data_IF_860238624596
#
_entry.id   IF_860238624596
#
_cell.length_a   1.000
_cell.length_b   1.000
_cell.length_c   1.000
_cell.angle_alpha   90.00
_cell.angle_beta   90.00
_cell.angle_gamma   90.00
#
_symmetry.space_group_name_H-M   'P 1'
#
loop_
_entity.id
_entity.type
_entity.pdbx_description
1 polymer ?
#
# COMPACT_ATOMS: atom_id res chain seq x y z
N UNK A 1 44.73 2.75 20.65
CA UNK A 1 43.50 3.10 19.31
C UNK A 1 43.02 2.45 18.93
N UNK A 2 41.70 1.45 18.89
CA UNK A 2 41.23 0.52 18.16
C UNK A 2 39.49 0.98 18.15
N UNK A 3 39.03 1.29 16.94
CA UNK A 3 37.92 1.78 16.55
C UNK A 3 37.03 0.73 16.35
N UNK A 4 35.97 0.45 17.03
CA UNK A 4 34.80 -0.60 17.33
C UNK A 4 33.93 0.21 15.96
N UNK A 5 33.61 -1.02 15.19
CA UNK A 5 32.71 -1.23 14.43
C UNK A 5 31.58 -0.88 14.54
N UNK A 6 30.76 0.10 14.55
CA UNK A 6 29.19 0.13 14.26
C UNK A 6 28.38 -1.11 14.37
N UNK A 7 27.93 -1.26 15.46
CA UNK A 7 27.00 -2.85 16.00
C UNK A 7 25.87 -2.49 14.33
N UNK A 8 25.65 -3.31 13.60
CA UNK A 8 24.54 -3.78 12.85
C UNK A 8 23.22 -3.03 13.80
N UNK A 9 22.12 -2.43 13.03
CA UNK A 9 20.98 -2.69 13.44
C UNK A 9 20.45 -3.08 13.92
N UNK A 10 19.73 -3.21 15.26
CA UNK A 10 18.91 -4.36 16.06
C UNK A 10 17.51 -4.56 15.43
N UNK A 11 16.91 -5.55 14.77
CA UNK A 11 15.87 -5.63 14.38
C UNK A 11 14.76 -5.26 15.40
N UNK A 12 14.04 -3.65 14.61
CA UNK A 12 12.61 -3.24 15.77
C UNK A 12 11.76 -4.16 15.36
N UNK A 13 11.33 -4.65 16.71
CA UNK A 13 10.04 -5.31 16.43
C UNK A 13 9.30 -3.61 16.77
N UNK A 14 8.03 -3.83 15.66
CA UNK A 14 6.90 -2.72 15.80
C UNK A 14 6.65 -3.09 17.13
N UNK A 15 5.56 -2.13 17.82
CA UNK A 15 4.66 -2.31 18.71
C UNK A 15 3.67 -3.03 18.07
N UNK A 16 3.29 -3.93 19.03
CA UNK A 16 1.91 -4.61 18.08
C UNK A 16 0.83 -4.25 18.10
N UNK A 17 -0.22 -4.51 16.83
CA UNK A 17 -1.09 -3.38 16.58
C UNK A 17 -2.32 -3.69 17.12
N UNK A 18 -3.08 -2.82 16.80
CA UNK A 18 -4.63 -2.72 17.92
C UNK A 18 -5.21 -4.34 17.80
N UNK A 19 -5.08 -4.88 18.96
CA UNK A 19 -5.82 -6.14 19.51
C UNK A 19 -6.76 -6.93 18.74
N UNK A 20 -7.42 -6.55 18.51
CA UNK A 20 -8.43 -6.72 17.40
C UNK A 20 -8.62 -6.48 15.97
N UNK A 21 -7.77 -6.07 15.49
CA UNK A 21 -7.74 -5.76 14.04
C UNK A 21 -7.64 -6.98 13.30
N UNK A 22 -6.14 -7.83 13.70
CA UNK A 22 -6.21 -9.17 12.81
C UNK A 22 -7.41 -10.26 13.12
N UNK A 23 -7.83 -10.16 14.42
CA UNK A 23 -9.02 -11.40 14.50
C UNK A 23 -10.36 -10.80 14.08
N UNK A 24 -10.46 -9.36 13.49
CA UNK A 24 -11.55 -9.09 12.58
C UNK A 24 -11.52 -9.08 10.87
N UNK A 25 -9.76 -9.00 10.54
CA UNK A 25 -9.36 -9.41 9.50
C UNK A 25 -9.71 -10.80 9.10
N UNK A 26 -9.33 -11.23 10.41
CA UNK A 26 -9.45 -13.22 10.31
C UNK A 26 -11.13 -13.68 10.26
N UNK A 27 -12.24 -12.98 10.51
CA UNK A 27 -13.47 -13.18 10.87
C UNK A 27 -14.34 -12.82 9.30
N UNK A 28 -13.38 -11.51 9.12
CA UNK A 28 -13.78 -11.31 7.10
C UNK A 28 -13.57 -12.24 6.38
N UNK A 29 -11.87 -12.84 6.65
CA UNK A 29 -11.83 -13.74 5.56
C UNK A 29 -12.81 -15.04 5.65
N UNK A 30 -13.05 -15.42 7.21
CA UNK A 30 -13.42 -16.64 7.28
C UNK A 30 -14.62 -16.56 6.72
N UNK A 31 -15.50 -15.63 7.30
CA UNK A 31 -17.17 -15.34 6.13
C UNK A 31 -17.27 -15.20 4.41
N UNK A 32 -15.82 -14.35 4.33
CA UNK A 32 -16.16 -14.58 2.82
C UNK A 32 -15.70 -15.69 2.03
N UNK A 33 -14.67 -16.35 2.80
CA UNK A 33 -14.20 -17.65 2.47
C UNK A 33 -15.84 -18.42 2.83
N UNK A 34 -16.41 -18.51 3.59
CA UNK A 34 -18.00 -19.08 3.62
C UNK A 34 -18.77 -19.33 2.55
N UNK A 35 -18.23 -17.94 1.91
CA UNK A 35 -19.80 -17.31 1.09
C UNK A 35 -18.70 -17.92 -0.07
N UNK A 36 -17.74 -18.43 -0.72
CA UNK A 36 -16.91 -19.01 -1.63
C UNK A 36 -16.40 -17.32 -2.60
N UNK A 37 -16.24 -16.34 -1.74
CA UNK A 37 -15.65 -15.09 -2.33
C UNK A 37 -14.30 -14.87 -2.07
N UNK A 38 -13.54 -15.34 -1.43
CA UNK A 38 -12.06 -16.07 -0.70
C UNK A 38 -11.35 -16.99 -1.08
N UNK A 39 -10.25 -18.18 -0.44
CA UNK A 39 -9.65 -18.88 -0.62
C UNK A 39 -9.96 -18.84 1.19
N UNK A 40 -10.06 -19.82 1.78
CA UNK A 40 -9.61 -20.13 3.24
C UNK A 40 -8.00 -19.11 3.70
N UNK A 41 -7.80 -19.06 4.58
CA UNK A 41 -6.98 -18.75 5.02
C UNK A 41 -6.32 -18.35 6.39
N UNK A 42 -5.38 -18.32 7.44
CA UNK A 42 -5.13 -18.32 8.52
C UNK A 42 -4.26 -16.63 8.25
N UNK A 43 -4.56 -15.74 9.34
CA UNK A 43 -4.14 -14.75 8.99
C UNK A 43 -3.29 -14.33 9.91
N UNK A 44 -3.32 -15.68 10.87
CA UNK A 44 -2.13 -15.25 12.57
C UNK A 44 -0.42 -15.18 12.08
N UNK A 45 -0.16 -15.71 11.27
CA UNK A 45 1.73 -15.63 10.78
C UNK A 45 1.57 -14.51 9.95
N UNK A 46 0.80 -13.84 9.14
CA UNK A 46 1.16 -12.05 8.58
C UNK A 46 1.99 -11.42 9.46
N UNK A 47 1.52 -10.75 10.51
CA UNK A 47 2.70 -10.24 11.43
C UNK A 47 3.37 -11.16 11.68
N UNK A 48 5.27 -11.08 11.21
CA UNK A 48 6.00 -11.75 11.62
C UNK A 48 6.34 -12.03 9.85
N UNK A 49 5.52 -11.80 8.96
CA UNK A 49 6.54 -12.33 7.67
C UNK A 49 7.23 -11.66 7.46
N UNK A 50 8.75 -12.13 6.84
CA UNK A 50 9.97 -11.61 6.18
C UNK A 50 9.58 -10.86 5.10
N UNK A 51 10.30 -10.28 4.27
CA UNK A 51 9.81 -9.48 3.03
C UNK A 51 11.45 -9.76 2.37
N UNK A 52 11.87 -10.51 1.21
CA UNK A 52 13.39 -10.26 0.80
C UNK A 52 12.96 -9.21 -0.44
N UNK A 53 13.29 -8.12 -0.53
CA UNK A 53 13.54 -7.09 -1.69
C UNK A 53 14.63 -6.87 -2.67
N UNK A 54 13.84 -7.42 -3.47
CA UNK A 54 14.98 -7.60 -4.95
C UNK A 54 15.28 -6.13 -5.41
N UNK A 55 15.99 -5.10 -5.70
CA UNK A 55 16.62 -4.20 -6.19
C UNK A 55 16.25 -3.91 -7.49
N UNK A 56 16.39 -5.58 -8.39
CA UNK A 56 16.90 -6.02 -9.85
C UNK A 56 14.99 -5.73 -10.14
N UNK A 57 14.33 -6.34 -9.28
CA UNK A 57 13.16 -6.85 -9.41
C UNK A 57 12.33 -5.40 -9.26
N UNK A 58 12.51 -4.80 -8.82
CA UNK A 58 12.04 -3.36 -8.60
C UNK A 58 12.38 -2.52 -9.30
N UNK A 59 13.23 -2.04 -9.79
CA UNK A 59 13.49 -1.96 -11.43
C UNK A 59 12.93 -2.12 -12.21
N UNK A 60 13.00 -3.36 -13.01
CA UNK A 60 12.36 -3.78 -13.23
C UNK A 60 10.37 -3.44 -13.49
N UNK A 61 10.17 -3.67 -12.37
CA UNK A 61 8.87 -3.47 -12.26
C UNK A 61 8.27 -2.08 -12.72
N UNK A 62 9.63 -1.02 -12.19
CA UNK A 62 9.39 0.67 -12.08
C UNK A 62 9.72 0.74 -13.72
N UNK A 63 10.82 0.18 -14.40
CA UNK A 63 10.73 0.61 -15.73
C UNK A 63 9.63 -0.05 -16.37
N UNK A 64 8.18 -0.87 -16.26
CA UNK A 64 7.14 -1.47 -16.92
C UNK A 64 6.41 0.24 -16.87
N UNK A 65 6.15 0.47 -15.48
CA UNK A 65 5.10 1.01 -15.20
C UNK A 65 5.72 2.47 -15.95
N UNK A 66 7.00 2.79 -16.06
CA UNK A 66 7.40 4.56 -16.48
C UNK A 66 6.69 4.09 -17.70
N UNK A 67 6.75 3.26 -18.17
CA UNK A 67 6.45 3.15 -20.13
C UNK A 67 4.93 2.26 -20.67
N UNK A 68 4.34 2.14 -19.00
CA UNK A 68 3.29 1.52 -19.28
C UNK A 68 2.39 2.89 -19.82
N UNK A 69 0.89 2.35 -20.84
CA UNK A 69 0.23 3.86 -20.75
C UNK A 69 -0.59 4.11 -19.83
N UNK A 70 -0.96 5.27 -20.09
CA UNK A 70 -1.78 5.91 -18.87
C UNK A 70 -3.02 5.07 -18.54
N UNK A 71 -3.64 4.70 -20.00
CA UNK A 71 -4.85 3.83 -19.99
C UNK A 71 -4.71 2.66 -20.94
N UNK A 72 -5.13 1.98 -20.59
CA UNK A 72 -5.63 0.15 -21.35
C UNK A 72 -6.39 -0.16 -20.64
N UNK A 73 -7.88 0.51 -20.50
CA UNK A 73 -8.77 -0.44 -19.84
C UNK A 73 -9.60 -1.92 -20.64
N UNK A 74 -9.60 -2.55 -20.39
CA UNK A 74 -10.18 -3.85 -20.58
C UNK A 74 -11.36 -4.53 -20.02
N UNK A 75 -12.37 -4.61 -20.72
CA UNK A 75 -13.65 -5.28 -20.11
C UNK A 75 -13.26 -6.10 -18.40
N UNK A 76 -12.31 -7.20 -18.77
CA UNK A 76 -11.74 -7.95 -17.62
C UNK A 76 -10.92 -6.78 -16.54
N UNK A 77 -9.78 -6.08 -16.91
CA UNK A 77 -9.50 -5.09 -15.79
C UNK A 77 -10.50 -4.28 -15.45
N UNK A 78 -11.92 -3.72 -16.06
CA UNK A 78 -13.05 -3.08 -15.29
C UNK A 78 -13.48 -3.84 -14.23
N UNK A 79 -13.72 -5.21 -14.73
CA UNK A 79 -14.19 -6.44 -13.60
C UNK A 79 -13.77 -6.02 -12.47
N UNK A 80 -12.19 -6.21 -12.55
CA UNK A 80 -11.49 -6.49 -11.19
C UNK A 80 -11.36 -5.02 -10.52
N UNK A 81 -11.32 -4.16 -11.03
CA UNK A 81 -11.76 -2.90 -10.28
C UNK A 81 -13.04 -2.17 -9.77
N UNK A 82 -14.00 -2.86 -10.41
CA UNK A 82 -15.16 -3.00 -9.88
C UNK A 82 -15.30 -3.78 -8.59
N UNK A 83 -14.18 -4.90 -8.66
CA UNK A 83 -14.63 -5.92 -7.58
C UNK A 83 -13.78 -5.55 -6.35
N UNK A 84 -12.81 -4.97 -6.73
CA UNK A 84 -11.51 -4.09 -5.84
C UNK A 84 -12.37 -2.68 -4.99
N UNK A 85 -12.96 -2.02 -5.99
CA UNK A 85 -13.84 -1.01 -5.35
C UNK A 85 -15.13 -1.32 -4.44
N UNK A 86 -15.79 -2.30 -4.76
CA UNK A 86 -16.59 -3.13 -3.57
C UNK A 86 -15.91 -3.71 -2.69
N UNK A 87 -14.51 -4.69 -2.75
CA UNK A 87 -14.24 -4.83 -1.40
C UNK A 87 -13.57 -3.67 -0.42
N UNK A 88 -12.91 -3.19 -0.98
CA UNK A 88 -12.69 -1.62 -0.24
C UNK A 88 -13.81 -0.91 0.50
N UNK A 89 -14.24 -1.00 0.24
CA UNK A 89 -15.97 -0.68 0.76
C UNK A 89 -16.22 -1.49 2.36
N UNK A 90 -16.16 -2.93 1.44
CA UNK A 90 -16.34 -3.40 2.92
C UNK A 90 -15.26 -3.76 3.76
N UNK A 91 -13.97 -3.74 3.40
CA UNK A 91 -12.94 -3.21 4.49
C UNK A 91 -13.00 -1.86 5.34
N UNK A 92 -13.28 -1.08 4.46
CA UNK A 92 -13.68 0.04 5.43
C UNK A 92 -14.73 0.20 6.53
N UNK A 93 -15.60 -0.58 5.95
CA UNK A 93 -16.96 -0.80 6.99
C UNK A 93 -16.38 -1.37 8.29
N UNK A 94 -15.30 -2.09 8.20
CA UNK A 94 -14.56 -3.12 9.34
C UNK A 94 -13.55 -1.53 10.22
N UNK A 95 -13.41 -0.88 9.43
CA UNK A 95 -13.14 0.32 10.23
C UNK A 95 -13.55 1.33 11.49
N UNK A 96 -15.14 0.92 11.20
CA UNK A 96 -15.83 1.46 12.41
C UNK A 96 -16.02 0.12 13.51
N UNK A 97 -16.41 -1.26 12.78
CA UNK A 97 -16.18 -2.41 14.06
C UNK A 97 -14.84 -2.11 14.59
N UNK A 98 -13.80 -1.60 14.36
CA UNK A 98 -12.83 -1.67 15.17
C UNK A 98 -12.85 -1.04 15.71
N UNK A 99 -13.41 -0.02 15.60
CA UNK A 99 -13.62 1.57 17.22
C UNK A 99 -13.27 2.25 15.98
N UNK A 100 -12.85 2.96 14.93
CA UNK A 100 -11.48 3.40 14.09
C UNK A 100 -12.44 4.08 13.54
N UNK A 101 -12.21 5.68 13.47
CA UNK A 101 -13.02 6.72 12.92
C UNK A 101 -12.05 7.16 11.84
N UNK A 102 -12.60 7.52 10.72
CA UNK A 102 -11.89 7.70 9.58
C UNK A 102 -12.45 9.33 9.38
N UNK A 103 -11.30 10.04 9.29
CA UNK A 103 -11.52 11.82 8.85
C UNK A 103 -10.59 11.78 7.87
N UNK A 104 -11.32 12.98 7.15
CA UNK A 104 -9.86 13.48 5.90
C UNK A 104 -9.26 14.81 6.81
N UNK A 105 -7.68 14.46 6.47
CA UNK A 105 -6.95 15.26 6.34
C UNK A 105 -6.72 17.00 5.99
N UNK A 106 -6.95 18.00 6.67
CA UNK A 106 -6.85 19.17 6.37
C UNK A 106 -6.39 20.27 6.82
N UNK A 107 -4.43 19.76 7.21
CA UNK A 107 -3.37 20.51 7.53
C UNK A 107 -2.49 20.05 6.12
N UNK A 108 -1.78 21.01 6.60
CA UNK A 108 -1.20 21.32 5.16
C UNK A 108 -0.50 19.59 5.54
N UNK A 109 0.76 19.00 3.92
CA UNK A 109 1.39 18.01 4.05
C UNK A 109 0.65 17.06 4.68
N UNK A 110 1.46 15.56 4.43
CA UNK A 110 0.87 14.44 5.16
C UNK A 110 0.67 14.17 6.05
N UNK A 111 -0.57 13.58 6.68
CA UNK A 111 -0.79 13.84 8.06
C UNK A 111 -0.12 13.32 8.81
N UNK A 112 0.88 12.04 8.74
CA UNK A 112 2.28 11.71 9.42
C UNK A 112 3.23 11.24 8.88
N UNK A 113 4.27 11.55 9.89
CA UNK A 113 5.85 11.39 9.69
C UNK A 113 6.47 10.22 8.97
N UNK A 114 5.46 9.23 9.56
CA UNK A 114 5.50 7.63 9.16
C UNK A 114 4.69 6.59 9.35
N UNK A 115 4.81 5.42 9.38
CA UNK A 115 4.03 4.55 10.29
C UNK A 115 4.08 4.30 11.34
N UNK A 116 4.93 4.72 12.44
CA UNK A 116 5.02 4.82 13.95
C UNK A 116 4.40 5.84 14.41
N UNK A 117 4.29 6.76 13.31
CA UNK A 117 3.37 8.49 14.08
C UNK A 117 2.17 8.11 14.05
N UNK A 118 1.59 6.99 12.85
CA UNK A 118 0.49 6.80 12.17
C UNK A 118 -0.15 5.78 13.21
N UNK A 119 0.51 4.64 13.85
CA UNK A 119 0.29 3.52 15.29
C UNK A 119 0.13 4.33 15.85
N UNK A 120 1.11 5.21 16.07
CA UNK A 120 0.90 5.64 17.70
C UNK A 120 0.18 6.59 17.73
N UNK A 121 -0.50 7.40 16.63
CA UNK A 121 -1.59 8.61 16.36
C UNK A 121 -2.89 7.73 16.68
N UNK A 122 -3.04 6.74 16.06
CA UNK A 122 -4.63 5.93 15.81
C UNK A 122 -4.55 5.34 17.39
N UNK A 123 -3.76 4.95 18.12
CA UNK A 123 -3.93 4.14 19.07
C UNK A 123 -4.23 5.10 19.97
N UNK A 124 -3.84 6.44 20.05
CA UNK A 124 -4.27 6.99 21.15
C UNK A 124 -5.44 8.35 21.27
N UNK A 125 -5.80 8.22 19.83
CA UNK A 125 -6.75 8.70 19.40
C UNK A 125 -8.47 8.43 18.82
N UNK A 126 -8.21 7.10 18.50
CA UNK A 126 -9.11 5.90 17.44
C UNK A 126 -9.42 6.42 16.36
N UNK A 127 -8.39 7.74 15.95
CA UNK A 127 -8.79 8.06 14.49
C UNK A 127 -7.97 8.21 13.57
N UNK A 128 -7.76 7.95 12.21
CA UNK A 128 -7.51 7.94 11.29
C UNK A 128 -7.72 8.66 10.52
N UNK A 129 -6.30 9.54 10.05
CA UNK A 129 -6.45 11.00 8.55
C UNK A 129 -6.57 10.36 7.91
N UNK A 130 -7.00 10.90 6.74
CA UNK A 130 -6.67 10.20 5.49
C UNK A 130 -5.95 11.76 5.01
N UNK A 131 -5.11 11.22 4.25
CA UNK A 131 -4.32 12.22 2.49
C UNK A 131 -5.39 12.14 1.75
N UNK A 132 -6.25 13.19 1.33
CA UNK A 132 -7.46 12.64 0.08
C UNK A 132 -6.27 13.15 -1.01
N UNK A 133 -7.21 12.51 -1.84
CA UNK A 133 -6.81 12.53 -3.65
C UNK A 133 -6.60 13.82 -4.12
N UNK A 134 -7.98 14.53 -3.81
CA UNK A 134 -7.91 15.89 -4.41
C UNK A 134 -6.46 16.45 -3.76
N UNK A 135 -5.56 16.07 -2.89
CA UNK A 135 -4.69 17.25 -2.16
C UNK A 135 -3.38 16.02 -2.35
N UNK A 136 -3.57 14.91 -3.02
CA UNK A 136 -2.18 13.92 -3.06
C UNK A 136 -2.17 13.56 -4.66
N UNK A 137 -2.97 14.07 -5.31
CA UNK A 137 -3.00 13.31 -7.34
C UNK A 137 -1.84 13.59 -7.73
N UNK A 138 -0.62 14.19 -6.68
CA UNK A 138 0.05 15.17 -7.92
C UNK A 138 -0.27 16.49 -8.89
N UNK A 139 -0.19 17.20 -9.79
CA UNK A 139 0.18 18.39 -10.44
C UNK A 139 -0.91 18.23 -11.72
N UNK A 140 -1.28 16.72 -11.94
CA UNK A 140 -2.44 16.52 -12.83
C UNK A 140 -3.75 16.05 -12.57
N UNK A 141 -4.19 16.37 -10.72
CA UNK A 141 -5.19 16.06 -10.40
C UNK A 141 -5.68 14.71 -10.87
N UNK A 142 -7.00 14.38 -10.09
CA UNK A 142 -7.57 12.65 -10.04
C UNK A 142 -8.10 12.83 -11.45
N UNK A 143 -7.76 11.72 -12.14
CA UNK A 143 -8.29 11.91 -13.66
C UNK A 143 -9.73 10.93 -13.28
N UNK A 144 -11.00 11.92 -13.34
CA UNK A 144 -12.34 11.62 -13.16
C UNK A 144 -12.82 9.90 -13.98
N UNK A 145 -12.17 9.41 -15.07
CA UNK A 145 -11.92 7.95 -15.67
C UNK A 145 -11.56 7.31 -15.18
N UNK A 146 -10.53 7.39 -14.50
CA UNK A 146 -10.00 6.24 -13.29
C UNK A 146 -10.70 5.83 -12.37
N UNK A 147 -11.17 4.15 -12.45
CA UNK A 147 -12.07 4.03 -11.06
C UNK A 147 -12.57 4.46 -9.51
N UNK A 148 -10.74 4.17 -9.00
CA UNK A 148 -10.17 5.04 -7.91
C UNK A 148 -10.55 6.33 -7.22
N UNK A 149 -10.61 6.86 -9.14
CA UNK A 149 -10.60 8.54 -8.68
C UNK A 149 -12.44 8.64 -8.57
N UNK A 150 -13.23 7.97 -8.90
CA UNK A 150 -14.87 7.85 -8.98
C UNK A 150 -15.22 7.64 -7.62
N UNK A 151 -16.37 9.00 -7.30
CA UNK A 151 -17.15 8.56 -6.15
C UNK A 151 -17.00 7.20 -5.11
N UNK A 152 -17.09 7.09 -4.07
CA UNK A 152 -17.14 5.84 -3.53
C UNK A 152 -18.62 6.06 -2.62
N UNK A 153 -19.29 6.71 -2.94
CA UNK A 153 -20.68 6.57 -1.82
C UNK A 153 -20.46 7.39 -0.43
N UNK A 154 -19.54 7.11 -0.15
CA UNK A 154 -19.25 7.59 1.39
C UNK A 154 -18.36 9.10 1.27
N UNK A 155 -19.12 9.50 2.77
CA UNK A 155 -19.08 11.00 2.56
C UNK A 155 -19.12 11.08 4.38
N UNK A 156 -17.86 12.11 4.99
CA UNK A 156 -16.88 12.06 6.34
C UNK A 156 -17.11 13.26 6.00
N UNK A 157 -17.60 13.78 7.72
CA UNK A 157 -17.32 15.24 7.97
C UNK A 157 -17.48 16.21 6.61
N UNK A 158 -18.18 16.14 6.03
CA UNK A 158 -18.98 16.74 5.07
C UNK A 158 -17.96 16.71 3.34
N UNK A 159 -17.05 15.99 3.63
CA UNK A 159 -16.36 15.27 2.32
C UNK A 159 -16.88 14.02 1.59
N UNK A 160 -17.17 13.89 0.49
CA UNK A 160 -17.16 13.17 -0.48
C UNK A 160 -15.93 11.91 -0.54
N UNK A 161 -15.88 11.17 0.10
CA UNK A 161 -14.79 10.56 -0.45
C UNK A 161 -14.81 9.73 -1.83
N UNK A 162 -14.12 9.99 -2.64
CA UNK A 162 -13.15 8.94 -3.80
C UNK A 162 -12.91 8.02 -3.35
N UNK A 163 -13.16 6.49 -4.15
CA UNK A 163 -13.00 5.02 -3.57
C UNK A 163 -10.90 4.81 -3.65
N UNK A 164 -10.44 5.90 -4.07
CA UNK A 164 -9.01 5.91 -3.87
C UNK A 164 -8.52 6.56 -2.33
N UNK A 165 -9.37 7.30 -1.84
CA UNK A 165 -9.34 7.98 -0.31
C UNK A 165 -9.94 6.42 0.52
N UNK A 166 -10.97 5.57 0.32
CA UNK A 166 -11.40 4.46 1.29
C UNK A 166 -10.17 3.24 0.75
N UNK A 167 -9.49 3.16 -1.07
CA UNK A 167 -8.28 2.12 -0.42
C UNK A 167 -6.72 2.63 0.18
N UNK A 168 -6.51 3.96 0.63
CA UNK A 168 -5.66 4.64 1.42
C UNK A 168 -5.95 4.47 2.57
N UNK A 169 -7.26 4.43 3.13
CA UNK A 169 -7.25 4.26 4.35
C UNK A 169 -7.43 3.14 4.71
N UNK A 170 -8.12 1.99 4.02
CA UNK A 170 -7.78 0.52 4.24
C UNK A 170 -6.52 -0.10 4.19
N UNK A 171 -5.49 0.71 3.46
CA UNK A 171 -4.25 -0.05 3.10
C UNK A 171 -3.30 0.53 4.73
N UNK A 172 -3.80 2.03 4.81
CA UNK A 172 -3.16 2.47 5.85
C UNK A 172 -3.70 1.82 7.33
N UNK A 173 -4.52 1.07 7.48
CA UNK A 173 -5.10 0.06 8.70
C UNK A 173 -4.93 -0.89 8.88
N UNK A 174 -4.98 -1.68 7.79
CA UNK A 174 -4.61 -3.36 7.38
C UNK A 174 -3.17 -3.36 6.55
N UNK A 175 -2.68 -2.42 6.07
CA UNK A 175 -1.38 -2.92 5.52
C UNK A 175 -0.40 -2.51 6.76
N UNK A 176 -0.63 -1.38 7.14
CA UNK A 176 0.32 -0.72 7.94
C UNK A 176 0.00 -0.87 9.80
N UNK A 177 -0.92 -0.79 9.89
CA UNK A 177 -1.24 -0.69 11.70
C UNK A 177 -1.58 -2.29 12.01
N UNK A 178 -1.76 -2.96 11.13
CA UNK A 178 -2.34 -4.47 11.63
C UNK A 178 -1.00 -5.07 11.53
N UNK A 179 -0.06 -5.11 10.76
CA UNK A 179 1.10 -5.83 10.58
C UNK A 179 2.26 -4.74 11.38
N UNK A 180 2.33 -3.58 11.06
CA UNK A 180 3.78 -3.23 12.47
C UNK A 180 4.42 -2.30 10.56
N UNK A 181 3.60 -2.67 9.86
CA UNK A 181 4.60 -2.31 8.07
C UNK A 181 5.30 -1.20 8.05
N UNK A 182 6.06 -0.86 7.58
CA UNK A 182 6.66 0.73 7.33
C UNK A 182 6.29 1.21 6.22
N UNK A 183 6.58 2.80 5.97
CA UNK A 183 6.37 3.41 4.76
C UNK A 183 7.66 3.76 3.39
N UNK A 184 8.61 2.39 3.54
CA UNK A 184 9.60 2.51 3.27
C UNK A 184 9.40 1.15 1.98
N UNK A 185 10.46 0.93 1.44
CA UNK A 185 9.70 -0.31 -0.21
C UNK A 185 9.48 -1.64 0.66
N UNK A 186 10.25 -2.29 1.68
CA UNK A 186 10.05 -3.43 2.20
C UNK A 186 8.20 -3.24 3.07
N UNK A 187 8.36 -2.21 3.71
CA UNK A 187 7.03 -2.40 4.72
C UNK A 187 5.76 -1.91 3.61
N UNK A 188 6.34 -1.09 2.49
CA UNK A 188 5.04 -0.86 1.72
C UNK A 188 4.38 -2.59 0.74
N UNK A 189 5.71 -3.64 0.95
CA UNK A 189 5.44 -4.77 0.27
C UNK A 189 4.88 -5.55 0.98
N UNK A 190 5.31 -5.60 2.36
CA UNK A 190 4.42 -6.15 3.27
C UNK A 190 3.05 -5.59 3.82
N UNK A 191 3.40 -4.69 3.32
CA UNK A 191 1.57 -3.60 3.48
C UNK A 191 0.69 -4.11 2.25
N UNK A 192 1.24 -4.22 1.25
CA UNK A 192 0.46 -5.27 0.03
C UNK A 192 0.39 -6.22 0.45
N UNK A 193 1.19 -7.19 0.77
CA UNK A 193 1.32 -8.31 0.54
C UNK A 193 -0.32 -8.96 1.62
N UNK A 194 0.31 -8.10 2.82
CA UNK A 194 -0.66 -8.91 4.22
C UNK A 194 -2.29 -8.39 3.83
N UNK A 195 -2.36 -6.94 3.14
CA UNK A 195 -3.64 -6.86 2.74
C UNK A 195 -4.20 -7.47 1.59
N UNK A 196 -3.68 -7.60 0.60
CA UNK A 196 -3.71 -8.68 -0.28
C UNK A 196 -5.08 -10.11 0.34
N UNK A 197 -4.64 -10.79 1.48
CA UNK A 197 -4.97 -11.67 2.06
C UNK A 197 -6.54 -11.56 2.62
N UNK A 198 -6.58 -10.16 2.17
CA UNK A 198 -8.23 -9.77 2.63
C UNK A 198 -9.25 -9.69 1.12
N UNK A 199 -8.39 -10.02 -0.18
CA UNK A 199 -8.81 -9.20 -1.21
C UNK A 199 -8.99 -10.78 -1.96
N UNK A 200 -10.33 -11.19 -2.61
CA UNK A 200 -10.19 -11.41 -3.71
C UNK A 200 -8.89 -12.09 -4.72
N UNK A 201 -8.72 -13.32 -4.99
CA UNK A 201 -7.13 -13.70 -5.85
C UNK A 201 -7.41 -12.57 -7.14
N UNK A 202 -8.62 -12.43 -8.07
CA UNK A 202 -8.54 -11.72 -8.95
C UNK A 202 -8.26 -10.33 -9.01
N UNK A 203 -8.48 -9.81 -7.60
CA UNK A 203 -7.94 -8.27 -6.93
C UNK A 203 -6.46 -7.89 -7.12
N UNK A 204 -5.74 -9.03 -6.48
CA UNK A 204 -4.85 -8.88 -6.75
C UNK A 204 -3.38 -8.25 -7.69
N UNK A 205 -4.01 -8.39 -8.92
CA UNK A 205 -3.40 -7.83 -10.06
C UNK A 205 -3.33 -6.02 -10.14
N UNK A 206 -5.14 -5.70 -9.42
CA UNK A 206 -4.75 -4.35 -9.32
C UNK A 206 -4.28 -3.72 -7.90
N UNK A 207 -3.90 -4.49 -6.93
CA UNK A 207 -3.26 -4.05 -5.85
C UNK A 207 -1.85 -4.11 -6.34
N UNK A 208 -1.50 -5.02 -7.26
CA UNK A 208 0.16 -4.86 -7.54
C UNK A 208 0.15 -3.38 -8.55
N UNK A 209 -0.50 -3.14 -9.46
CA UNK A 209 -0.32 -2.49 -9.91
C UNK A 209 -0.76 -0.99 -9.40
N UNK A 210 -1.48 -0.48 -8.42
CA UNK A 210 -2.07 0.48 -8.02
C UNK A 210 -1.43 0.88 -6.23
N UNK A 211 -0.28 -0.23 -5.90
CA UNK A 211 0.49 -0.33 -5.09
C UNK A 211 1.76 -0.21 -5.35
N UNK A 212 2.09 -1.69 -5.52
CA UNK A 212 3.65 -2.27 -5.80
C UNK A 212 3.78 -1.61 -6.99
N UNK A 213 3.74 -1.62 -7.93
CA UNK A 213 4.52 -0.93 -9.30
C UNK A 213 4.76 1.10 -9.10
N UNK A 214 3.50 1.45 -8.31
CA UNK A 214 3.71 2.75 -7.94
C UNK A 214 5.01 2.97 -7.02
N UNK A 215 5.09 2.18 -5.77
CA UNK A 215 6.28 2.04 -5.06
C UNK A 215 7.25 2.24 -5.71
N UNK A 216 7.41 0.26 -6.39
CA UNK A 216 9.07 0.33 -7.04
C UNK A 216 9.02 1.51 -8.07
N UNK A 217 8.46 2.05 -8.79
CA UNK A 217 8.56 3.60 -9.41
C UNK A 217 9.32 4.46 -8.68
N UNK A 218 8.29 4.46 -7.47
CA UNK A 218 8.72 6.13 -6.78
C UNK A 218 10.48 5.74 -5.80
N UNK A 219 10.78 4.28 -5.66
CA UNK A 219 11.88 4.16 -4.86
C UNK A 219 13.05 3.59 -6.01
N UNK A 220 12.22 3.01 -6.94
CA UNK A 220 13.70 2.15 -8.33
C UNK A 220 13.62 3.10 -9.60
N UNK A 221 12.49 3.94 -9.84
CA UNK A 221 12.26 4.30 -11.36
C UNK A 221 13.26 5.10 -11.88
N UNK A 222 13.22 5.25 -13.30
CA UNK A 222 14.70 5.36 -14.43
C UNK A 222 14.75 6.99 -13.51
N UNK A 223 13.55 7.17 -13.45
CA UNK A 223 13.99 9.22 -12.90
C UNK A 223 15.04 9.08 -11.79
N UNK A 224 15.21 8.47 -11.15
CA UNK A 224 15.86 7.93 -9.76
C UNK A 224 17.58 8.06 -10.97
N UNK A 225 17.75 7.37 -12.09
CA UNK A 225 19.31 7.16 -12.11
C UNK A 225 19.72 8.49 -12.93
N UNK A 226 21.11 8.31 -12.83
CA UNK A 226 22.11 9.43 -13.51
C UNK A 226 22.05 9.18 -15.04
N UNK A 227 22.99 10.11 -15.91
CA UNK A 227 22.55 10.10 -17.15
C UNK A 227 23.57 8.96 -17.22
N UNK A 228 24.42 8.20 -16.61
CA UNK A 228 25.13 6.74 -16.74
C UNK A 228 24.47 5.50 -16.27
N UNK A 229 22.98 5.48 -16.14
CA UNK A 229 22.48 4.66 -16.21
C UNK A 229 22.26 4.49 -14.16
N UNK A 230 22.99 4.59 -13.55
CA UNK A 230 23.14 4.27 -12.16
C UNK A 230 22.38 4.97 -11.14
N UNK A 231 21.20 4.29 -10.10
CA UNK A 231 21.09 5.08 -9.10
C UNK A 231 21.65 5.36 -7.76
N UNK A 232 22.01 6.81 -7.66
CA UNK A 232 22.59 7.36 -6.43
C UNK A 232 22.26 6.87 -5.48
N UNK A 233 23.00 6.91 -4.41
CA UNK A 233 22.78 6.58 -2.94
C UNK A 233 22.53 7.71 -2.24
N UNK A 234 21.54 7.86 -0.74
CA UNK A 234 22.08 8.96 0.01
C UNK A 234 23.35 9.05 0.46
N UNK A 235 23.54 10.52 0.01
CA UNK A 235 24.98 11.44 0.25
C UNK A 235 25.62 11.32 -1.06
N UNK A 236 25.47 10.70 -2.32
CA UNK A 236 26.01 10.82 -3.40
C UNK A 236 25.30 12.27 -4.25
N UNK A 237 26.34 12.68 -5.15
CA UNK A 237 25.62 13.56 -5.79
C UNK A 237 24.45 13.44 -6.64
N UNK A 238 23.25 13.44 -7.03
CA UNK A 238 22.73 13.50 -7.48
C UNK A 238 21.46 12.46 -6.82
N UNK A 239 21.52 12.41 -5.56
CA UNK A 239 20.62 11.58 -4.90
C UNK A 239 18.78 12.28 -5.05
N UNK A 240 18.47 12.03 -5.47
CA UNK A 240 16.92 12.98 -5.30
C UNK A 240 15.99 12.06 -3.90
N UNK A 241 15.81 13.05 -2.59
CA UNK A 241 14.97 12.65 -1.49
C UNK A 241 13.56 12.48 -1.87
N UNK A 242 13.15 11.50 -1.00
CA UNK A 242 11.49 11.28 -1.35
C UNK A 242 10.39 12.14 -1.46
N UNK A 243 10.75 13.40 -0.38
CA UNK A 243 10.25 14.62 -0.15
C UNK A 243 10.12 15.70 -1.83
N UNK A 244 10.92 15.59 -2.61
CA UNK A 244 11.66 16.00 -3.51
C UNK A 244 11.15 15.03 -5.27
N UNK A 245 11.18 14.09 -4.92
CA UNK A 245 10.39 12.77 -6.23
C UNK A 245 9.38 13.13 -6.64
N UNK A 246 8.91 12.87 -8.12
CA UNK A 246 8.00 13.01 -9.18
C UNK A 246 6.57 12.10 -7.91
N UNK A 247 5.94 12.52 -8.48
CA UNK A 247 4.10 11.66 -8.03
C UNK A 247 3.85 10.33 -9.05
N UNK A 248 4.17 9.59 -8.69
CA UNK A 248 4.25 8.13 -9.35
C UNK A 248 2.24 8.58 -10.44
N UNK A 249 2.20 8.89 -11.19
CA UNK A 249 1.10 8.83 -12.01
C UNK A 249 0.53 7.64 -11.60
N UNK A 250 -0.95 7.98 -11.15
CA UNK A 250 -1.47 7.11 -11.51
C UNK A 250 -2.45 6.22 -13.03
N UNK A 251 -2.17 4.86 -13.10
CA UNK A 251 -2.02 4.36 -14.71
C UNK A 251 -2.96 3.36 -14.44
N UNK A 252 -3.84 3.01 -15.92
CA UNK A 252 -5.00 1.98 -15.64
C UNK A 252 -4.00 0.99 -16.30
N UNK A 253 -3.63 0.31 -16.11
CA UNK A 253 -3.17 -1.07 -17.25
C UNK A 253 -2.81 -2.21 -15.95
N UNK A 254 -3.11 -3.66 -16.98
CA UNK A 254 -3.11 -4.56 -16.60
C UNK A 254 -1.98 -5.66 -16.09
N UNK A 255 -1.35 -5.80 -14.79
CA UNK A 255 -0.54 -6.26 -14.33
C UNK A 255 0.62 -7.51 -14.86
N UNK A 256 1.69 -7.67 -15.81
CA UNK A 256 2.27 -8.03 -16.18
C UNK A 256 2.40 -9.26 -16.12
N UNK A 257 2.25 -10.76 -17.23
CA UNK A 257 2.27 -11.69 -16.39
C UNK A 257 3.62 -12.65 -15.47
N UNK A 258 3.58 -13.00 -14.88
CA UNK A 258 4.82 -13.55 -13.85
C UNK A 258 5.17 -12.38 -12.27
N UNK A 259 4.61 -10.87 -12.97
CA UNK A 259 5.20 -10.37 -11.71
C UNK A 259 4.35 -10.43 -10.23
N UNK A 260 3.24 -10.89 -10.31
CA UNK A 260 2.31 -11.06 -9.31
C UNK A 260 3.36 -11.99 -8.02
N UNK A 261 3.36 -13.50 -9.42
CA UNK A 261 4.12 -15.09 -8.75
C UNK A 261 5.74 -13.94 -8.07
N UNK A 262 6.24 -13.51 -8.82
CA UNK A 262 7.56 -12.88 -8.32
C UNK A 262 7.04 -12.07 -7.08
N UNK A 263 6.65 -11.43 -7.26
CA UNK A 263 6.09 -10.27 -6.00
C UNK A 263 6.07 -11.16 -4.71
N UNK A 264 4.89 -12.54 -4.74
CA UNK A 264 4.55 -13.12 -3.66
C UNK A 264 5.54 -14.00 -3.32
N UNK A 265 6.64 -14.29 -4.23
CA UNK A 265 7.79 -15.36 -3.58
C UNK A 265 9.01 -14.17 -2.81
N UNK A 266 8.33 -12.99 -2.72
CA UNK A 266 9.59 -12.23 -1.89
C UNK A 266 9.04 -12.66 -0.49
N UNK A 267 8.03 -12.95 0.03
CA UNK A 267 7.87 -13.16 1.37
C UNK A 267 8.04 -14.59 2.27
N UNK A 268 8.28 -14.56 3.46
CA UNK A 268 8.32 -15.72 4.15
C UNK A 268 7.46 -15.40 4.96
N UNK A 269 6.36 -16.02 4.81
CA UNK A 269 5.57 -16.51 6.57
C UNK A 269 5.79 -17.51 7.47
N UNK A 270 6.12 -16.65 8.57
CA UNK A 270 6.42 -17.74 9.71
C UNK A 270 5.57 -18.99 9.97
N UNK A 271 5.88 -19.96 9.97
CA UNK A 271 4.64 -21.27 10.36
C UNK A 271 4.66 -21.11 11.91
N UNK A 272 3.28 -21.26 12.32
CA UNK A 272 3.30 -20.86 13.99
C UNK A 272 2.85 -22.13 14.26
#
# INVERSE_FOLDING_TARGET
MTAACPSAPRPVRPPAGHPGLLALAQSYVDDAAARGELPRRELGGLPGTRVRVDPEFCRTVARHFDRAPRRDLGPDLAARYRRFTEENLRHFALLARAGIRVEPWRGPGQPYRGAADLVDRLARTGVLHVYLTRDGHGPGGPAPDHPLCAPSGVTVGGVALLHNDIFRAVHDVFGHVMLGASMGVAGEFLAAYGHMAMYSPQVHPVVFTEQVSQICWFFHGPHLADRAGRWPRRGEPGWIPPSERPYPEQKLFSCPPGFLDRFTASFTEEAR
#
